data_IF_629369651711
#
_entry.id   IF_629369651711
#
_cell.length_a   1.000
_cell.length_b   1.000
_cell.length_c   1.000
_cell.angle_alpha   90.00
_cell.angle_beta   90.00
_cell.angle_gamma   90.00
#
_symmetry.space_group_name_H-M   'P 1'
#
loop_
_entity.id
_entity.type
_entity.pdbx_description
1 polymer ?
#
# COMPACT_ATOMS: atom_id res chain seq x y z
N UNK A 1 16.60 -20.36 7.90
CA UNK A 1 15.80 -20.25 7.30
C UNK A 1 14.33 -20.06 8.19
N UNK A 2 14.25 -18.80 9.07
CA UNK A 2 13.56 -18.43 9.65
C UNK A 2 12.24 -17.70 8.53
N UNK A 3 10.67 -17.88 8.84
CA UNK A 3 10.00 -17.59 8.19
C UNK A 3 9.54 -15.75 8.42
N UNK A 4 10.64 -15.00 8.12
CA UNK A 4 10.94 -13.90 8.58
C UNK A 4 10.07 -12.49 7.45
N UNK A 5 9.39 -11.63 8.31
CA UNK A 5 8.27 -10.93 7.44
C UNK A 5 8.46 -9.46 8.42
N UNK A 6 8.77 -8.46 7.03
CA UNK A 6 8.63 -7.42 7.17
C UNK A 6 7.05 -6.58 7.52
N UNK A 7 6.80 -6.08 8.62
CA UNK A 7 5.83 -5.29 8.68
C UNK A 7 5.45 -3.64 8.68
N UNK A 8 5.20 -3.23 7.68
CA UNK A 8 5.20 -1.96 7.32
C UNK A 8 3.73 -1.36 7.00
N UNK A 9 3.42 0.06 8.01
CA UNK A 9 2.29 0.81 8.18
C UNK A 9 2.82 1.81 7.30
N UNK A 10 1.54 2.23 6.35
CA UNK A 10 1.79 2.72 5.34
C UNK A 10 -0.07 3.90 5.55
N UNK A 11 0.37 5.05 5.45
CA UNK A 11 -1.03 6.03 5.03
C UNK A 11 -0.71 6.14 3.79
N UNK A 12 -1.86 6.60 3.48
CA UNK A 12 -2.14 7.05 2.14
C UNK A 12 -3.36 8.41 2.57
N UNK A 13 -3.29 9.28 1.69
CA UNK A 13 -4.88 10.61 2.06
C UNK A 13 -5.52 10.44 0.93
N UNK A 14 -7.05 10.19 0.80
CA UNK A 14 -7.61 9.96 -0.26
C UNK A 14 -9.20 11.13 -0.32
N UNK A 15 -9.52 11.48 -1.22
CA UNK A 15 -10.38 12.29 -1.09
C UNK A 15 -11.51 11.39 -1.97
N UNK A 16 -12.30 11.33 -1.47
CA UNK A 16 -13.79 10.52 -1.75
C UNK A 16 -15.03 11.56 -1.91
N UNK A 17 -15.09 11.87 -3.13
CA UNK A 17 -16.32 12.85 -3.43
C UNK A 17 -17.60 11.80 -3.63
N UNK A 18 -17.49 10.73 -4.36
CA UNK A 18 -18.61 10.08 -4.67
C UNK A 18 -18.10 8.47 -4.30
N UNK A 19 -19.07 8.21 -3.24
CA UNK A 19 -18.44 6.77 -2.48
C UNK A 19 -19.40 5.53 -3.31
N UNK A 20 -19.98 6.11 -4.29
CA UNK A 20 -20.66 4.87 -5.53
C UNK A 20 -19.85 3.86 -5.87
N UNK A 21 -19.86 2.68 -5.45
CA UNK A 21 -19.81 1.40 -5.34
C UNK A 21 -18.22 0.87 -6.20
N UNK A 22 -17.59 1.66 -6.59
CA UNK A 22 -16.10 1.47 -7.46
C UNK A 22 -15.25 1.82 -7.00
N UNK A 23 -14.46 2.24 -6.31
CA UNK A 23 -13.42 3.13 -5.55
C UNK A 23 -12.85 2.22 -5.10
N UNK A 24 -11.75 1.42 -5.47
CA UNK A 24 -10.87 0.88 -4.37
C UNK A 24 -9.30 1.42 -4.23
N UNK A 25 -8.73 1.46 -3.36
CA UNK A 25 -7.13 1.83 -3.20
C UNK A 25 -6.47 0.69 -3.20
N UNK A 26 -6.02 0.32 -3.99
CA UNK A 26 -4.84 -0.65 -4.26
C UNK A 26 -3.82 -0.23 -3.95
N UNK A 27 -2.99 -1.30 -2.58
CA UNK A 27 -1.34 -1.14 -2.31
C UNK A 27 -0.39 -1.68 -3.03
N UNK A 28 0.39 -1.57 -3.51
CA UNK A 28 1.64 -1.66 -4.23
C UNK A 28 3.29 -2.08 -3.66
N UNK A 29 3.63 -2.85 -3.45
CA UNK A 29 4.91 -3.06 -2.91
C UNK A 29 6.06 -3.62 -4.35
N UNK A 30 7.37 -2.86 -3.80
CA UNK A 30 8.17 -3.05 -4.76
C UNK A 30 9.88 -3.16 -3.33
N UNK A 31 10.64 -4.20 -3.95
CA UNK A 31 11.52 -4.40 -3.44
C UNK A 31 12.92 -4.47 -4.89
N UNK A 32 13.51 -3.50 -4.35
CA UNK A 32 14.23 -2.78 -5.41
C UNK A 32 13.63 -2.79 -7.17
N UNK A 33 12.81 -1.88 -7.07
CA UNK A 33 12.32 -1.74 -8.16
C UNK A 33 11.58 -2.77 -8.66
N UNK A 34 11.43 -3.81 -8.23
CA UNK A 34 10.60 -5.38 -8.61
C UNK A 34 9.80 -5.25 -7.16
N UNK A 35 8.52 -5.48 -8.86
CA UNK A 35 6.94 -5.07 -7.71
C UNK A 35 6.45 -7.11 -7.56
N UNK A 36 6.56 -6.86 -6.01
CA UNK A 36 5.78 -8.32 -5.55
C UNK A 36 4.44 -8.53 -5.57
N UNK A 37 4.17 -9.45 -6.05
CA UNK A 37 2.43 -9.82 -6.05
C UNK A 37 1.48 -9.64 -4.90
N UNK A 38 2.25 -9.83 -4.29
CA UNK A 38 1.60 -9.54 -2.23
C UNK A 38 2.50 -8.69 -1.49
N UNK A 39 1.84 -8.19 -0.58
CA UNK A 39 0.15 -7.97 -0.48
C UNK A 39 -0.09 -6.53 -1.43
N UNK A 40 -1.46 -7.39 -2.05
CA UNK A 40 -2.06 -6.31 -2.64
C UNK A 40 -3.32 -5.69 -1.52
N UNK A 41 -2.92 -5.04 -1.22
CA UNK A 41 -4.52 -5.01 -0.06
C UNK A 41 -5.24 -4.16 -0.79
N UNK A 42 -6.77 -3.70 -0.72
CA UNK A 42 -7.75 -3.55 -1.19
C UNK A 42 -8.74 -3.01 0.24
N UNK A 43 -9.26 -1.50 -0.38
CA UNK A 43 -9.94 -1.15 0.70
C UNK A 43 -11.05 -0.46 0.05
N UNK A 44 -12.08 -0.67 -0.04
CA UNK A 44 -13.44 -0.10 -0.34
C UNK A 44 -14.23 0.45 0.79
N UNK A 45 -13.67 2.14 0.39
CA UNK A 45 -14.12 3.04 1.58
C UNK A 45 -15.92 2.98 1.85
N UNK A 46 -16.42 2.96 3.29
CA UNK A 46 -17.55 2.85 3.34
C UNK A 46 -18.39 4.36 2.66
N UNK A 47 -19.53 3.47 1.98
CA UNK A 47 -20.60 4.66 1.27
C UNK A 47 -21.15 5.89 2.40
N UNK A 48 -20.19 5.76 3.91
CA UNK A 48 -20.54 7.04 4.27
C UNK A 48 -19.34 8.36 4.20
N UNK A 49 -18.48 7.77 3.83
CA UNK A 49 -17.28 8.40 3.27
C UNK A 49 -17.39 9.82 2.45
N UNK A 50 -17.77 10.92 2.64
CA UNK A 50 -17.99 12.66 1.97
C UNK A 50 -17.23 13.27 2.17
N UNK A 51 -16.24 13.15 2.52
CA UNK A 51 -14.87 13.70 2.71
C UNK A 51 -13.56 13.33 2.19
N UNK A 52 -12.52 14.16 2.71
CA UNK A 52 -11.11 14.12 2.52
C UNK A 52 -10.38 13.07 3.82
N UNK A 53 -9.65 12.13 3.55
CA UNK A 53 -9.31 11.57 5.01
C UNK A 53 -8.20 10.71 4.72
N UNK A 54 -7.14 10.27 5.73
CA UNK A 54 -6.71 9.66 5.93
C UNK A 54 -6.77 8.00 6.45
N UNK A 55 -6.18 7.11 5.06
CA UNK A 55 -6.14 5.63 5.31
C UNK A 55 -5.07 5.09 5.62
N UNK A 56 -4.99 4.26 6.64
CA UNK A 56 -4.09 3.19 7.21
C UNK A 56 -3.98 2.29 6.66
N UNK A 57 -2.96 1.54 6.58
CA UNK A 57 -2.88 0.03 6.40
C UNK A 57 -1.52 -0.69 6.63
N UNK A 58 -1.65 -1.47 7.03
CA UNK A 58 -0.50 -2.24 7.35
C UNK A 58 -0.63 -3.51 6.79
N UNK A 59 0.98 -3.77 6.01
CA UNK A 59 1.22 -4.61 4.75
C UNK A 59 1.84 -5.36 5.46
N UNK A 60 1.92 -6.58 5.19
CA UNK A 60 3.10 -7.31 5.69
C UNK A 60 3.97 -8.26 4.78
N UNK A 61 5.21 -8.34 4.38
CA UNK A 61 6.67 -8.17 3.41
C UNK A 61 6.88 -9.83 3.80
N UNK A 62 6.50 -10.89 3.12
CA UNK A 62 7.93 -11.90 2.98
C UNK A 62 9.04 -12.05 3.08
N UNK A 63 10.12 -12.13 3.56
CA UNK A 63 11.19 -11.83 3.15
C UNK A 63 11.81 -12.95 3.15
N UNK A 64 10.95 -14.29 2.73
CA UNK A 64 11.83 -15.65 3.23
C UNK A 64 12.63 -16.21 1.86
N UNK A 65 12.38 -15.65 0.53
CA UNK A 65 13.29 -15.96 -0.93
C UNK A 65 14.17 -14.82 -0.91
N UNK A 66 14.29 -13.83 0.15
CA UNK A 66 15.55 -12.97 -0.47
C UNK A 66 16.64 -13.59 0.64
N UNK A 67 18.20 -13.21 -0.04
CA UNK A 67 19.32 -13.45 0.59
C UNK A 67 19.64 -12.44 1.26
N UNK A 68 20.65 -12.68 2.57
CA UNK A 68 20.93 -11.78 3.03
C UNK A 68 21.38 -10.28 2.57
N UNK A 69 21.20 -8.95 2.40
CA UNK A 69 21.50 -7.55 1.72
C UNK A 69 20.71 -6.95 2.25
N UNK A 70 20.96 -5.70 1.71
CA UNK A 70 20.15 -4.22 2.15
C UNK A 70 18.83 -4.36 0.75
N UNK A 71 17.87 -4.05 0.95
CA UNK A 71 16.79 -3.68 0.01
C UNK A 71 16.25 -2.72 0.71
N UNK A 72 15.69 -2.11 -0.65
CA UNK A 72 15.11 -0.14 -0.79
C UNK A 72 13.32 -1.28 -0.92
N UNK A 73 12.59 -0.89 -0.11
CA UNK A 73 11.06 -1.58 -0.37
C UNK A 73 10.53 -0.13 -0.53
N UNK A 74 9.78 0.14 -1.26
CA UNK A 74 8.86 0.96 -1.66
C UNK A 74 7.17 0.76 -1.83
N UNK A 75 6.80 1.38 -1.14
CA UNK A 75 5.15 1.25 -1.09
C UNK A 75 4.41 2.26 -1.68
N UNK A 76 3.24 2.03 -2.84
CA UNK A 76 2.86 2.57 -3.16
C UNK A 76 0.57 2.35 -3.09
N UNK A 77 0.82 3.95 -3.29
CA UNK A 77 -1.19 3.56 -3.33
C UNK A 77 -1.96 4.04 -4.45
N UNK A 78 -2.80 3.59 -5.13
CA UNK A 78 -3.19 3.93 -6.54
C UNK A 78 -4.50 3.61 -6.65
N UNK A 79 -5.42 4.63 -7.30
CA UNK A 79 -6.75 4.49 -6.53
C UNK A 79 -7.52 3.80 -8.43
N UNK A 80 -8.87 3.12 -8.49
CA UNK A 80 -9.44 3.12 -9.20
C UNK A 80 -10.68 3.88 -9.47
N UNK A 81 -10.85 4.50 -10.78
CA UNK A 81 -12.09 5.05 -10.61
C UNK A 81 -11.37 6.56 -10.87
N UNK A 82 -12.94 7.78 -11.42
CA UNK A 82 -12.72 8.61 -11.97
C UNK A 82 -12.88 10.13 -11.18
N UNK A 83 -13.71 9.79 -10.46
CA UNK A 83 -14.26 11.09 -9.35
C UNK A 83 -13.49 11.29 -8.13
N UNK A 84 -12.51 10.08 -7.05
CA UNK A 84 -12.00 9.95 -6.31
C UNK A 84 -10.60 10.01 -6.66
N UNK A 85 -10.19 10.71 -5.65
CA UNK A 85 -8.67 11.00 -5.85
C UNK A 85 -7.89 10.59 -4.62
N UNK A 86 -6.65 9.70 -5.37
CA UNK A 86 -5.28 9.31 -4.00
C UNK A 86 -4.83 10.22 -4.02
N UNK A 87 -3.92 11.68 -2.78
CA UNK A 87 -2.77 12.09 -3.07
C UNK A 87 -1.20 11.51 -2.37
N UNK A 88 -0.73 11.89 -3.10
CA UNK A 88 0.07 10.67 -3.34
C UNK A 88 0.81 10.62 -2.10
N UNK A 89 0.98 9.19 -2.06
CA UNK A 89 1.46 8.62 -0.84
C UNK A 89 2.50 7.59 -1.17
N UNK A 90 3.69 7.64 -1.07
CA UNK A 90 4.68 6.89 -1.50
C UNK A 90 5.71 6.26 0.00
N UNK A 91 6.19 5.44 0.36
CA UNK A 91 6.94 5.10 1.72
C UNK A 91 7.77 4.49 1.36
N UNK A 92 8.97 5.05 1.31
CA UNK A 92 10.23 4.50 1.07
C UNK A 92 11.11 4.00 2.37
N UNK A 93 11.42 2.75 2.52
CA UNK A 93 11.96 2.01 3.54
C UNK A 93 13.32 1.45 3.21
N UNK A 94 14.53 1.59 3.96
CA UNK A 94 15.36 0.42 3.79
C UNK A 94 15.58 -0.46 4.93
N UNK A 95 15.72 -2.02 4.18
CA UNK A 95 16.14 -2.64 5.67
C UNK A 95 17.40 -3.55 5.43
N UNK A 96 17.58 -4.13 5.88
CA UNK A 96 19.01 -5.34 6.36
C UNK A 96 18.17 -6.09 6.62
N UNK A 97 18.63 -7.63 5.69
CA UNK A 97 17.73 -8.54 5.37
C UNK A 97 18.83 -9.83 5.75
#
# INVERSE_FOLDING_TARGET
NSGESLYVLFNAFALIQNPSLDFFIHFKIYIDENAIDEPKAEIMPDSTLTNAQAISVTLQISTSNLSAGTYNITCRAYSGGSTNRLFDSSLYAQTYI
#
